data_IF_982792595003
#
_entry.id   IF_982792595003
#
_cell.length_a   1.000
_cell.length_b   1.000
_cell.length_c   1.000
_cell.angle_alpha   90.00
_cell.angle_beta   90.00
_cell.angle_gamma   90.00
#
_symmetry.space_group_name_H-M   'P 1'
#
loop_
_entity.id
_entity.type
_entity.pdbx_description
1 polymer ?
#
# COMPACT_ATOMS: atom_id res chain seq x y z
N UNK A 1 -58.10 -2.27 29.12
CA UNK A 1 -56.66 -3.08 28.39
C UNK A 1 -55.88 -1.68 27.83
N UNK A 2 -54.72 -1.64 28.29
CA UNK A 2 -53.71 -1.78 27.31
C UNK A 2 -53.32 -0.97 26.20
N UNK A 3 -52.39 -0.80 25.79
CA UNK A 3 -51.29 0.12 26.33
C UNK A 3 -50.71 1.18 25.06
N UNK A 4 -50.58 2.36 25.92
CA UNK A 4 -49.05 3.28 25.52
C UNK A 4 -48.69 4.08 24.28
N UNK A 5 -49.05 4.96 24.15
CA UNK A 5 -47.69 5.97 23.62
C UNK A 5 -46.63 5.45 22.76
N UNK A 6 -46.77 5.36 21.08
CA UNK A 6 -46.48 5.46 20.21
C UNK A 6 -45.15 6.54 20.37
N UNK A 7 -44.24 6.45 20.49
CA UNK A 7 -43.05 7.42 20.89
C UNK A 7 -42.90 7.67 19.22
N UNK A 8 -42.47 8.65 18.51
CA UNK A 8 -41.98 8.76 17.30
C UNK A 8 -40.35 8.12 17.20
N UNK A 9 -40.50 6.91 16.50
CA UNK A 9 -38.54 6.43 16.45
C UNK A 9 -38.28 7.48 15.42
N UNK A 10 -37.76 8.30 16.62
CA UNK A 10 -36.21 9.54 15.26
C UNK A 10 -35.35 8.50 14.69
N UNK A 11 -35.52 8.42 13.69
CA UNK A 11 -34.34 7.87 12.93
C UNK A 11 -33.27 8.72 12.59
N UNK A 12 -32.33 8.88 13.97
CA UNK A 12 -31.31 9.43 13.53
C UNK A 12 -30.48 9.23 12.84
N UNK A 13 -30.70 10.04 11.46
CA UNK A 13 -29.27 9.59 10.15
C UNK A 13 -28.11 9.36 10.98
N UNK A 14 -28.25 7.94 10.92
CA UNK A 14 -26.79 7.89 10.94
C UNK A 14 -25.59 7.99 10.48
N UNK A 15 -25.01 9.06 10.33
CA UNK A 15 -24.21 9.68 9.42
C UNK A 15 -23.01 8.46 9.03
N UNK A 16 -23.39 8.21 7.82
CA UNK A 16 -22.26 7.01 7.56
C UNK A 16 -20.94 7.83 7.47
N UNK A 17 -19.76 7.34 8.24
CA UNK A 17 -18.88 7.82 8.65
C UNK A 17 -17.85 6.39 7.73
N UNK A 18 -18.17 6.18 6.87
CA UNK A 18 -17.31 5.96 5.93
C UNK A 18 -16.95 6.06 4.77
N UNK A 19 -16.04 6.22 4.49
CA UNK A 19 -15.27 6.67 2.86
C UNK A 19 -15.29 5.94 2.01
N UNK A 20 -16.03 5.21 0.67
CA UNK A 20 -16.19 4.79 0.21
C UNK A 20 -14.78 5.74 -1.12
N UNK A 21 -14.13 4.21 -1.45
CA UNK A 21 -13.04 4.72 -2.79
C UNK A 21 -12.99 3.75 -3.60
N UNK A 22 -13.22 3.74 -5.03
CA UNK A 22 -13.09 3.05 -6.44
C UNK A 22 -11.56 2.61 -6.55
N UNK A 23 -10.86 3.07 -5.65
CA UNK A 23 -9.68 2.33 -5.95
C UNK A 23 -9.22 1.04 -5.42
N UNK A 24 -8.37 0.33 -5.90
CA UNK A 24 -8.09 -1.24 -5.73
C UNK A 24 -6.86 -1.07 -4.87
N UNK A 25 -5.98 0.40 -5.10
CA UNK A 25 -4.49 0.44 -4.01
C UNK A 25 -5.38 1.25 -3.30
N UNK A 26 -5.21 1.54 -1.82
CA UNK A 26 -5.40 2.29 -0.69
C UNK A 26 -4.08 3.15 -0.47
N UNK A 27 -3.86 4.49 0.17
CA UNK A 27 -3.18 5.04 0.53
C UNK A 27 -2.82 4.73 2.06
N UNK A 28 -1.86 4.23 3.00
CA UNK A 28 -2.01 4.50 4.38
C UNK A 28 -0.95 5.65 5.14
N UNK A 29 -1.12 6.53 5.68
CA UNK A 29 -0.51 7.45 6.71
C UNK A 29 -0.86 7.18 7.85
N UNK A 30 0.29 7.98 8.96
CA UNK A 30 0.05 7.97 10.34
C UNK A 30 0.44 6.48 10.93
N UNK A 31 -0.81 6.18 11.88
CA UNK A 31 -0.99 4.46 12.13
C UNK A 31 -2.12 4.31 11.79
N UNK A 32 -1.97 3.30 11.69
CA UNK A 32 -3.24 2.95 10.89
C UNK A 32 -3.57 1.34 11.18
N UNK A 33 -5.06 1.12 11.38
CA UNK A 33 -5.88 -0.26 11.38
C UNK A 33 -6.46 -0.90 9.96
N UNK A 34 -5.80 -1.75 9.13
CA UNK A 34 -6.33 -2.21 7.88
C UNK A 34 -7.41 -3.45 8.57
N UNK A 35 -8.81 -3.47 8.25
CA UNK A 35 -9.23 -5.12 8.11
C UNK A 35 -9.60 -5.26 6.74
N UNK A 36 -9.48 -6.64 6.97
CA UNK A 36 -10.05 -7.51 6.21
C UNK A 36 -11.74 -7.33 6.53
N UNK A 37 -12.22 -6.71 5.34
CA UNK A 37 -13.84 -6.53 5.16
C UNK A 37 -14.61 -7.71 5.26
N UNK A 38 -14.22 -8.89 4.87
CA UNK A 38 -14.71 -10.45 4.88
C UNK A 38 -15.05 -10.56 6.28
N UNK A 39 -13.65 -10.59 6.83
CA UNK A 39 -13.66 -11.13 8.31
C UNK A 39 -14.97 -9.98 9.67
N UNK A 40 -15.01 -8.92 8.85
CA UNK A 40 -16.12 -8.07 9.77
C UNK A 40 -17.71 -8.74 9.39
N UNK A 41 -17.49 -9.04 8.38
CA UNK A 41 -19.02 -9.54 7.86
C UNK A 41 -19.56 -10.81 8.35
N UNK A 42 -17.95 -11.86 8.61
CA UNK A 42 -18.20 -13.05 9.07
C UNK A 42 -18.27 -13.05 10.64
N UNK A 43 -17.87 -12.01 10.92
CA UNK A 43 -17.48 -11.96 12.41
C UNK A 43 -18.38 -11.23 13.16
N UNK A 44 -18.84 -10.37 12.83
CA UNK A 44 -20.20 -9.53 13.48
C UNK A 44 -20.88 -8.90 12.67
N UNK A 45 -20.90 -9.02 11.25
CA UNK A 45 -22.00 -8.96 10.31
C UNK A 45 -21.73 -7.76 9.22
N UNK A 46 -22.68 -6.61 8.84
CA UNK A 46 -21.83 -5.97 7.57
C UNK A 46 -21.25 -4.81 8.26
N UNK A 47 -20.17 -4.40 7.26
CA UNK A 47 -19.35 -3.06 7.89
C UNK A 47 -20.06 -2.03 8.17
N UNK A 48 -21.34 -1.69 7.60
CA UNK A 48 -21.85 -0.39 8.13
C UNK A 48 -22.20 -0.30 9.40
N UNK A 49 -23.24 -1.90 10.21
CA UNK A 49 -23.26 -1.78 11.26
C UNK A 49 -21.99 -1.94 12.11
N UNK A 50 -20.99 -2.53 11.45
CA UNK A 50 -19.28 -2.19 12.84
C UNK A 50 -18.99 -1.19 12.67
N UNK A 51 -19.04 -0.25 11.82
CA UNK A 51 -18.72 1.56 12.01
C UNK A 51 -19.66 1.73 12.83
N UNK A 52 -21.09 1.93 12.79
CA UNK A 52 -21.62 2.69 13.31
C UNK A 52 -22.12 2.19 15.05
N UNK A 53 -21.86 0.88 14.88
CA UNK A 53 -21.55 0.54 16.85
C UNK A 53 -20.52 0.97 17.04
N UNK A 54 -18.96 0.70 16.82
CA UNK A 54 -18.11 1.45 17.38
C UNK A 54 -17.77 2.80 17.44
N UNK A 55 -18.57 3.74 16.38
CA UNK A 55 -18.47 5.43 16.42
C UNK A 55 -16.67 5.59 15.46
N UNK A 56 -17.11 4.35 14.32
CA UNK A 56 -15.16 4.39 13.46
C UNK A 56 -15.55 5.76 12.46
N UNK A 57 -14.55 5.95 12.31
CA UNK A 57 -14.15 6.66 10.95
C UNK A 57 -13.27 6.21 9.90
N UNK A 58 -13.36 5.87 8.85
CA UNK A 58 -12.57 5.59 7.45
C UNK A 58 -12.95 5.22 6.52
N UNK A 59 -11.91 4.89 5.55
CA UNK A 59 -11.70 4.66 4.21
C UNK A 59 -12.10 2.95 3.99
N UNK A 60 -12.65 2.55 2.97
CA UNK A 60 -12.60 1.34 2.14
C UNK A 60 -13.35 1.00 0.84
N UNK A 61 -12.64 0.15 0.07
CA UNK A 61 -12.97 0.38 -1.44
C UNK A 61 -13.59 -1.21 -1.22
N UNK A 62 -14.52 -1.88 -0.35
CA UNK A 62 -15.34 -2.85 -0.21
C UNK A 62 -14.47 -4.21 0.38
N UNK A 63 -13.43 -4.26 0.11
CA UNK A 63 -12.34 -5.29 0.44
C UNK A 63 -11.39 -5.08 1.28
N UNK A 64 -11.24 -4.15 1.76
CA UNK A 64 -10.46 -3.74 2.72
C UNK A 64 -11.01 -2.55 3.57
N UNK A 65 -11.18 -2.21 4.80
CA UNK A 65 -11.57 -1.05 5.83
C UNK A 65 -9.94 -0.29 6.17
N UNK A 66 -9.75 0.75 6.33
CA UNK A 66 -8.76 1.03 6.75
C UNK A 66 -9.03 2.54 8.26
N UNK A 67 -8.34 2.37 9.26
CA UNK A 67 -8.89 3.36 9.92
C UNK A 67 -6.94 3.85 10.08
N UNK A 68 -7.19 5.64 10.02
CA UNK A 68 -5.84 6.14 9.98
C UNK A 68 -6.31 7.05 11.68
N UNK A 69 -5.08 6.74 12.08
CA UNK A 69 -4.87 7.90 13.32
C UNK A 69 -3.57 8.98 13.48
N UNK A 70 -4.07 10.38 13.49
CA UNK A 70 -3.15 11.44 12.73
C UNK A 70 -2.25 11.81 14.66
N UNK A 71 -2.62 11.02 15.70
CA UNK A 71 -2.10 11.15 17.32
C UNK A 71 -1.16 9.81 17.43
N UNK A 72 -0.06 10.64 17.79
CA UNK A 72 0.98 9.37 18.65
C UNK A 72 0.72 9.91 20.40
N UNK A 73 0.74 8.94 20.96
CA UNK A 73 0.46 7.39 20.90
C UNK A 73 -1.38 7.25 20.39
N UNK A 74 -1.74 6.22 19.34
CA UNK A 74 -2.46 5.80 18.70
C UNK A 74 -3.39 5.20 19.71
N UNK A 75 -3.84 5.50 20.93
CA UNK A 75 -4.05 4.95 22.07
C UNK A 75 -5.56 4.33 21.75
N UNK A 76 -6.29 4.92 20.84
CA UNK A 76 -7.99 4.64 20.84
C UNK A 76 -7.53 3.23 19.58
N UNK A 77 -6.66 2.70 18.94
CA UNK A 77 -6.82 1.78 17.92
C UNK A 77 -5.81 0.62 18.54
N UNK A 78 -5.27 0.73 19.98
CA UNK A 78 -4.92 -0.41 21.06
C UNK A 78 -6.05 -0.75 21.28
N UNK A 79 -7.01 0.15 21.98
CA UNK A 79 -8.29 -0.28 22.55
C UNK A 79 -9.45 -0.58 22.21
N UNK A 80 -9.04 -0.04 20.63
CA UNK A 80 -9.69 -1.15 19.95
C UNK A 80 -9.92 -2.55 19.92
N UNK A 81 -8.53 -2.45 19.76
CA UNK A 81 -7.69 -4.07 19.27
C UNK A 81 -8.68 -4.85 20.72
N UNK A 82 -7.57 -3.94 21.70
CA UNK A 82 -7.94 -4.82 23.06
C UNK A 82 -9.70 -4.95 23.75
N UNK A 83 -10.04 -4.21 23.51
CA UNK A 83 -11.54 -3.78 24.18
C UNK A 83 -12.90 -4.41 23.27
N UNK A 84 -12.57 -4.37 21.88
CA UNK A 84 -13.76 -5.08 20.52
C UNK A 84 -13.12 -5.99 20.14
N UNK A 85 -12.17 -5.89 19.62
CA UNK A 85 -11.93 -6.39 18.45
C UNK A 85 -11.10 -8.14 19.11
N UNK A 86 -10.58 -8.35 19.77
CA UNK A 86 -10.08 -9.73 20.45
C UNK A 86 -10.97 -10.40 21.28
N UNK A 87 -11.92 -9.64 21.79
CA UNK A 87 -13.23 -10.46 22.41
C UNK A 87 -14.29 -10.93 21.40
N UNK A 88 -14.49 -10.57 20.35
CA UNK A 88 -15.50 -10.47 18.91
C UNK A 88 -14.72 -12.19 18.31
N UNK A 89 -13.30 -12.15 18.68
CA UNK A 89 -12.68 -13.13 18.28
C UNK A 89 -11.80 -12.89 16.83
N UNK A 90 -11.43 -11.40 16.77
CA UNK A 90 -10.25 -11.33 15.79
C UNK A 90 -8.96 -11.52 16.20
N UNK A 91 -8.16 -12.10 15.23
CA UNK A 91 -6.83 -12.33 15.12
C UNK A 91 -6.50 -11.02 14.31
N UNK A 92 -5.05 -10.77 14.62
CA UNK A 92 -4.15 -9.93 14.29
C UNK A 92 -3.80 -10.95 12.93
N UNK A 93 -3.03 -10.01 11.75
CA UNK A 93 -2.92 -10.89 10.64
C UNK A 93 -3.54 -11.71 10.26
N UNK A 94 -4.65 -12.26 10.46
CA UNK A 94 -6.06 -13.11 10.10
C UNK A 94 -6.61 -12.10 9.48
N UNK A 95 -7.59 -10.75 10.50
CA UNK A 95 -8.61 -10.38 10.48
C UNK A 95 -8.11 -9.00 10.34
N UNK A 96 -7.15 -8.24 10.90
CA UNK A 96 -6.76 -6.72 10.90
C UNK A 96 -5.38 -6.64 10.87
N UNK A 97 -4.82 -5.96 10.74
CA UNK A 97 -3.47 -5.46 10.60
C UNK A 97 -3.08 -4.15 11.21
N UNK A 98 -2.70 -4.04 12.17
CA UNK A 98 -1.93 -2.73 12.46
C UNK A 98 -0.56 -2.19 11.81
N UNK A 99 -0.46 -1.04 11.46
CA UNK A 99 0.50 -0.64 10.96
C UNK A 99 1.21 1.00 11.17
N UNK A 100 2.09 1.40 10.66
CA UNK A 100 2.72 2.80 10.76
C UNK A 100 3.08 2.65 9.68
N UNK A 101 2.87 4.44 10.04
CA UNK A 101 3.25 4.79 8.19
C UNK A 101 5.18 4.90 8.36
N UNK A 102 5.94 4.25 6.75
CA UNK A 102 6.71 4.72 6.74
C UNK A 102 7.40 5.27 6.18
N UNK A 103 8.29 6.70 6.87
CA UNK A 103 8.47 7.62 6.15
C UNK A 103 10.17 7.52 5.00
N UNK A 104 9.11 8.04 4.15
CA UNK A 104 10.32 7.68 2.61
C UNK A 104 11.46 8.72 2.23
N UNK A 105 11.66 10.11 3.07
CA UNK A 105 11.99 11.10 2.98
C UNK A 105 12.55 11.41 4.33
N UNK A 106 13.58 11.36 4.96
CA UNK A 106 13.98 12.35 5.92
C UNK A 106 14.65 13.29 6.25
N UNK A 107 15.33 13.86 7.05
CA UNK A 107 15.80 15.47 6.80
C UNK A 107 17.25 14.67 5.97
N UNK A 108 17.60 16.14 5.37
CA UNK A 108 18.89 16.23 4.62
C UNK A 108 18.72 15.72 3.60
N UNK A 109 17.07 14.87 2.82
CA UNK A 109 17.61 14.23 1.57
C UNK A 109 17.74 12.85 2.05
N UNK A 110 17.66 12.11 2.84
CA UNK A 110 18.03 10.79 3.39
C UNK A 110 16.88 9.64 2.64
N UNK A 111 17.16 9.49 2.05
CA UNK A 111 16.06 8.50 1.56
C UNK A 111 15.96 6.42 1.74
N UNK A 112 14.70 5.81 2.18
CA UNK A 112 14.14 5.41 3.08
C UNK A 112 14.53 3.86 2.59
N UNK A 113 15.56 3.37 3.34
CA UNK A 113 16.14 2.12 2.79
C UNK A 113 15.05 0.84 2.64
N UNK A 114 13.98 1.27 3.11
CA UNK A 114 12.60 0.86 2.61
C UNK A 114 11.73 0.97 1.39
N UNK A 115 12.23 1.92 0.39
CA UNK A 115 11.86 1.94 -0.70
C UNK A 115 11.05 1.07 -1.55
N UNK A 116 10.40 0.96 -2.09
CA UNK A 116 10.14 -0.39 -3.19
C UNK A 116 10.01 -1.84 -2.18
N UNK A 117 10.23 -1.88 -1.25
CA UNK A 117 9.78 -2.93 -0.40
C UNK A 117 8.26 -2.74 0.29
N UNK A 118 7.83 -3.78 0.52
CA UNK A 118 6.65 -4.29 1.77
C UNK A 118 6.82 -3.33 2.64
N UNK A 119 5.54 -3.17 3.57
CA UNK A 119 5.54 -2.23 4.51
C UNK A 119 5.65 -3.47 5.49
N UNK A 120 6.67 -2.99 6.68
CA UNK A 120 7.53 -3.88 7.89
C UNK A 120 5.92 -4.24 8.69
N UNK A 121 5.94 -5.92 8.29
CA UNK A 121 5.07 -6.45 9.47
C UNK A 121 3.85 -6.80 8.89
N UNK A 122 3.97 -6.28 7.64
CA UNK A 122 2.43 -7.12 6.38
C UNK A 122 3.38 -8.21 5.31
N UNK A 123 4.17 -8.36 5.22
CA UNK A 123 5.09 -9.39 4.27
C UNK A 123 4.21 -10.51 3.98
N UNK A 124 4.25 -11.06 5.04
CA UNK A 124 3.73 -12.65 5.46
C UNK A 124 1.99 -12.48 5.12
N UNK A 125 1.13 -11.39 5.07
CA UNK A 125 -0.24 -11.00 5.14
C UNK A 125 -0.61 -11.89 3.88
N UNK A 126 -1.27 -13.12 3.93
CA UNK A 126 -1.94 -13.70 3.05
C UNK A 126 -3.18 -13.05 2.34
N UNK A 127 -3.75 -12.17 2.33
CA UNK A 127 -4.57 -11.33 1.94
C UNK A 127 -4.84 -9.88 1.55
N UNK A 128 -3.41 -9.53 2.28
CA UNK A 128 -3.25 -8.20 2.12
C UNK A 128 -1.32 -7.45 1.12
N UNK A 129 -1.76 -7.20 -0.01
CA UNK A 129 -0.50 -6.65 -0.72
C UNK A 129 -0.16 -5.57 0.15
N UNK A 130 0.77 -4.74 0.49
CA UNK A 130 1.75 -3.70 0.84
C UNK A 130 3.06 -3.05 0.12
N UNK A 131 3.32 -1.95 0.12
CA UNK A 131 4.19 -1.60 -0.64
C UNK A 131 4.68 0.19 -0.23
N UNK A 132 5.88 -0.01 0.23
CA UNK A 132 6.62 2.06 0.31
C UNK A 132 7.11 1.92 -0.79
N UNK A 133 6.46 3.26 -1.12
CA UNK A 133 6.78 3.88 -2.63
C UNK A 133 7.42 5.43 -2.43
N UNK A 134 8.06 6.39 -3.35
CA UNK A 134 8.41 8.15 -3.01
C UNK A 134 6.85 8.31 -2.61
N UNK A 135 6.37 8.20 -3.00
CA UNK A 135 4.70 9.01 -2.91
C UNK A 135 4.19 8.23 -1.65
N UNK A 136 4.36 7.54 -0.65
CA UNK A 136 3.40 7.29 0.46
C UNK A 136 3.78 5.31 0.45
N UNK A 137 3.09 4.82 1.34
CA UNK A 137 2.67 4.09 2.18
C UNK A 137 1.16 3.33 1.35
N UNK A 138 1.42 2.28 0.80
CA UNK A 138 -0.17 1.80 -0.05
C UNK A 138 -0.08 0.31 0.25
N UNK A 139 -1.80 -0.04 -0.05
CA UNK A 139 -2.24 -1.08 0.39
C UNK A 139 -3.18 -1.70 -0.55
N UNK A 140 -3.08 -2.75 -0.50
CA UNK A 140 -4.58 -3.33 -1.49
C UNK A 140 -5.18 -4.99 -0.93
N UNK A 141 -6.06 -4.92 -1.11
CA UNK A 141 -6.19 -6.76 -0.93
C UNK A 141 -5.89 -7.48 -2.33
N UNK A 142 -5.38 -8.50 -1.37
CA UNK A 142 -4.26 -9.51 -2.62
C UNK A 142 -5.40 -10.82 -2.55
N UNK A 143 -5.98 -10.99 -3.73
CA UNK A 143 -6.43 -11.92 -4.23
C UNK A 143 -5.36 -12.56 -5.11
N UNK A 144 -4.76 -13.40 -4.23
CA UNK A 144 -3.45 -14.75 -4.68
C UNK A 144 -4.28 -16.34 -5.01
N UNK A 145 -4.28 -16.52 -5.86
CA UNK A 145 -4.20 -18.14 -6.17
C UNK A 145 -3.31 -18.58 -6.07
N UNK A 146 -1.88 -17.65 -6.97
CA UNK A 146 -0.09 -18.43 -6.83
C UNK A 146 0.51 -17.13 -7.17
N UNK A 147 1.95 -17.28 -6.22
CA UNK A 147 3.26 -16.25 -6.00
C UNK A 147 3.44 -16.04 -7.39
N UNK A 148 3.62 -16.52 -8.92
CA UNK A 148 3.86 -15.91 -9.50
C UNK A 148 2.49 -15.39 -10.38
N UNK A 149 1.69 -15.47 -10.45
CA UNK A 149 0.70 -14.30 -10.47
C UNK A 149 0.52 -13.47 -9.65
N UNK A 150 0.80 -13.31 -8.79
CA UNK A 150 0.88 -11.98 -8.08
C UNK A 150 2.17 -11.31 -7.93
N UNK A 151 3.07 -11.92 -8.56
CA UNK A 151 4.31 -10.87 -9.18
C UNK A 151 4.03 -10.29 -10.79
N UNK A 152 3.00 -10.74 -11.86
CA UNK A 152 3.04 -10.55 -12.67
C UNK A 152 2.01 -9.53 -12.40
N UNK A 153 0.91 -9.70 -11.96
CA UNK A 153 -0.23 -8.29 -11.11
C UNK A 153 0.91 -7.28 -10.51
N UNK A 154 1.80 -7.27 -9.84
CA UNK A 154 2.45 -6.46 -8.99
C UNK A 154 3.01 -5.57 -9.77
N UNK A 155 4.03 -6.05 -11.22
CA UNK A 155 4.20 -5.57 -12.11
C UNK A 155 3.04 -4.49 -13.37
N UNK A 156 1.86 -5.07 -13.20
CA UNK A 156 0.94 -4.72 -14.40
C UNK A 156 0.01 -3.47 -13.59
N UNK A 157 0.16 -3.70 -12.15
CA UNK A 157 -0.80 -3.10 -11.76
C UNK A 157 0.06 -1.58 -10.38
N UNK A 158 0.86 -1.91 -10.44
CA UNK A 158 1.76 -0.88 -9.54
C UNK A 158 2.30 0.32 -10.33
N UNK A 159 2.45 1.76 -9.72
CA UNK A 159 3.02 2.52 -10.21
C UNK A 159 4.36 2.27 -9.70
N UNK A 160 5.15 1.97 -10.62
CA UNK A 160 6.70 1.40 -10.65
C UNK A 160 7.43 2.27 -11.11
N UNK A 161 7.57 3.10 -10.07
CA UNK A 161 8.72 4.30 -10.22
C UNK A 161 9.51 4.81 -9.16
N UNK A 162 10.88 3.48 -9.53
CA UNK A 162 11.99 4.21 -10.23
C UNK A 162 12.51 2.93 -10.14
N UNK A 163 13.16 2.22 -9.10
CA UNK A 163 14.51 1.51 -9.70
C UNK A 163 14.21 0.22 -10.56
N UNK A 164 13.26 -1.00 -10.77
CA UNK A 164 12.92 -1.65 -11.51
C UNK A 164 12.34 -1.24 -12.65
N UNK A 165 12.05 0.02 -12.81
CA UNK A 165 11.90 0.62 -13.82
C UNK A 165 12.55 1.04 -15.10
N UNK A 166 13.41 1.51 -14.25
CA UNK A 166 14.64 2.83 -15.07
C UNK A 166 15.77 1.06 -14.90
N UNK A 167 15.77 0.18 -14.34
CA UNK A 167 16.63 -1.30 -14.23
C UNK A 167 15.96 -1.78 -15.87
N UNK A 168 15.11 -2.02 -16.05
CA UNK A 168 14.97 -2.28 -17.14
C UNK A 168 14.87 -1.54 -18.91
N UNK A 169 14.24 -0.21 -18.21
CA UNK A 169 15.00 1.00 -19.51
C UNK A 169 16.49 0.63 -19.58
N UNK A 170 17.51 0.59 -18.50
CA UNK A 170 18.77 0.87 -18.57
C UNK A 170 19.14 -0.61 -19.33
N UNK A 171 18.75 -1.63 -19.09
CA UNK A 171 19.06 -3.03 -20.03
C UNK A 171 18.86 -2.70 -21.48
N UNK A 172 17.40 -2.40 -21.62
CA UNK A 172 16.93 -1.73 -22.76
C UNK A 172 17.81 -0.92 -23.82
N UNK A 173 18.39 0.16 -23.27
CA UNK A 173 19.40 0.98 -23.42
C UNK A 173 20.67 0.45 -24.04
N UNK A 174 21.41 -0.71 -22.79
CA UNK A 174 22.43 -1.13 -23.66
C UNK A 174 22.21 -2.09 -24.57
N UNK A 175 21.35 -2.88 -24.44
CA UNK A 175 20.86 -3.95 -25.83
C UNK A 175 20.61 -3.45 -26.66
N UNK A 176 20.37 -2.11 -26.62
CA UNK A 176 20.31 -1.01 -28.10
C UNK A 176 21.42 -0.34 -28.35
N UNK A 177 22.09 -0.04 -27.76
CA UNK A 177 23.53 1.09 -27.78
C UNK A 177 24.75 0.05 -27.43
N UNK A 178 25.07 -0.38 -26.47
CA UNK A 178 26.48 -1.11 -26.29
C UNK A 178 26.04 -2.26 -25.28
N UNK A 179 25.39 -3.43 -26.32
CA UNK A 179 25.20 -4.56 -25.08
C UNK A 179 26.66 -5.36 -24.70
N UNK A 180 27.20 -4.91 -25.12
CA UNK A 180 28.17 -5.28 -24.53
C UNK A 180 28.89 -4.94 -23.02
N UNK A 181 27.96 -3.68 -22.59
CA UNK A 181 27.78 -3.41 -21.15
C UNK A 181 26.99 -4.62 -20.17
N UNK A 182 26.66 -5.34 -20.79
CA UNK A 182 25.01 -6.07 -20.25
C UNK A 182 26.47 -7.35 -19.38
N UNK A 183 27.54 -7.63 -19.75
CA UNK A 183 28.23 -8.42 -19.08
C UNK A 183 28.64 -7.92 -17.73
N UNK A 184 28.78 -6.45 -17.29
CA UNK A 184 28.68 -5.98 -16.25
C UNK A 184 27.87 -6.06 -15.00
N UNK A 185 27.02 -6.97 -15.30
CA UNK A 185 25.70 -7.02 -14.76
C UNK A 185 25.52 -5.43 -14.29
N UNK A 186 24.75 -4.77 -15.11
CA UNK A 186 24.48 -2.90 -14.54
C UNK A 186 23.66 -2.88 -13.83
N UNK A 187 23.57 -2.33 -12.62
CA UNK A 187 22.64 -2.14 -11.68
C UNK A 187 22.20 -0.79 -11.05
N UNK A 188 20.90 -0.41 -11.23
CA UNK A 188 20.60 1.22 -10.37
C UNK A 188 20.96 1.07 -8.92
N UNK A 189 21.77 1.78 -8.31
CA UNK A 189 22.13 1.87 -6.93
C UNK A 189 21.93 3.08 -6.55
N UNK A 190 20.95 4.40 -6.87
CA UNK A 190 20.83 5.37 -6.47
C UNK A 190 19.66 5.75 -7.72
N UNK A 191 18.29 6.89 -7.37
CA UNK A 191 17.68 7.66 -7.99
C UNK A 191 17.68 9.12 -7.67
N UNK A 192 18.35 10.12 -8.02
CA UNK A 192 18.56 11.46 -7.58
C UNK A 192 17.68 12.67 -8.82
N UNK A 193 17.03 13.08 -8.18
CA UNK A 193 16.20 14.36 -9.05
C UNK A 193 15.51 13.45 -10.58
N UNK A 194 16.15 14.13 -11.50
CA UNK A 194 16.04 14.01 -13.29
C UNK A 194 17.27 13.12 -13.54
N UNK A 195 17.93 12.24 -12.51
CA UNK A 195 19.21 11.29 -13.20
C UNK A 195 18.33 9.98 -12.16
N UNK A 196 19.36 8.62 -12.68
CA UNK A 196 19.34 7.42 -12.12
C UNK A 196 20.72 7.25 -12.04
N UNK A 197 21.28 6.63 -11.23
CA UNK A 197 22.56 6.52 -10.83
C UNK A 197 22.59 4.77 -10.99
N UNK A 198 23.68 4.38 -11.94
CA UNK A 198 24.12 2.90 -11.79
C UNK A 198 25.22 2.62 -11.71
N UNK A 199 25.11 1.46 -11.51
CA UNK A 199 27.00 0.51 -10.85
C UNK A 199 26.75 -0.58 -11.76
N UNK A 200 28.37 -0.79 -11.93
CA UNK A 200 28.44 -2.03 -13.17
C UNK A 200 29.66 -3.18 -12.11
N UNK A 201 28.62 -4.27 -11.85
CA UNK A 201 29.67 -5.15 -11.74
C UNK A 201 31.02 -5.51 -11.93
N UNK A 202 32.07 -5.86 -11.54
CA UNK A 202 33.28 -5.93 -11.84
C UNK A 202 34.45 -4.63 -12.60
N UNK A 203 33.45 -3.80 -12.79
CA UNK A 203 33.95 -2.52 -12.89
C UNK A 203 33.85 -1.38 -11.97
N UNK A 204 34.88 -0.94 -11.59
CA UNK A 204 34.75 0.46 -10.87
C UNK A 204 34.38 1.92 -10.96
N UNK A 205 33.18 1.89 -11.82
CA UNK A 205 32.71 2.72 -12.44
C UNK A 205 31.15 3.24 -12.40
N UNK A 206 30.73 3.73 -12.17
CA UNK A 206 29.07 4.36 -12.13
C UNK A 206 29.04 5.07 -13.27
N UNK A 207 27.50 5.19 -13.86
CA UNK A 207 27.20 6.04 -14.95
C UNK A 207 26.23 6.59 -14.46
N UNK A 208 25.99 7.67 -15.39
CA UNK A 208 24.80 8.31 -14.69
C UNK A 208 23.72 8.80 -15.79
N UNK A 209 22.14 8.58 -15.45
CA UNK A 209 21.80 9.14 -16.77
C UNK A 209 20.21 9.62 -16.39
N UNK A 210 19.91 10.31 -17.10
CA UNK A 210 18.89 11.29 -17.46
C UNK A 210 17.63 10.34 -17.73
N UNK A 211 16.62 10.38 -17.08
CA UNK A 211 15.49 9.94 -16.42
C UNK A 211 14.50 9.86 -17.89
N UNK A 212 14.73 10.84 -18.59
CA UNK A 212 14.24 11.32 -19.72
C UNK A 212 14.60 11.09 -20.94
N UNK A 213 16.07 10.32 -21.31
CA UNK A 213 16.62 9.64 -21.65
C UNK A 213 16.66 8.13 -22.24
N UNK A 214 16.05 7.54 -21.07
CA UNK A 214 15.72 6.14 -20.65
C UNK A 214 13.87 6.08 -20.90
N UNK A 215 13.41 7.16 -20.47
CA UNK A 215 11.90 7.13 -21.23
C UNK A 215 11.79 7.14 -22.43
N UNK A 216 12.64 7.48 -23.12
CA UNK A 216 12.66 7.58 -24.48
C UNK A 216 12.61 5.92 -25.06
N UNK A 217 13.05 5.11 -24.58
CA UNK A 217 12.82 3.05 -24.64
C UNK A 217 12.14 2.92 -24.34
N UNK A 218 10.83 3.47 -23.65
CA UNK A 218 9.97 3.09 -23.08
C UNK A 218 8.16 3.05 -24.55
N UNK A 219 8.41 1.87 -25.18
CA UNK A 219 7.75 1.13 -26.13
C UNK A 219 6.52 1.63 -26.04
N UNK A 220 5.57 1.85 -24.75
CA UNK A 220 4.49 2.49 -24.31
C UNK A 220 4.12 3.47 -25.20
N UNK A 221 5.03 4.30 -25.17
CA UNK A 221 4.97 5.97 -25.86
C UNK A 221 4.66 6.00 -27.35
N UNK A 222 4.31 4.54 -28.14
CA UNK A 222 3.78 4.53 -29.34
C UNK A 222 2.51 4.08 -29.33
N UNK A 223 1.29 3.60 -28.40
CA UNK A 223 0.47 3.64 -28.45
C UNK A 223 -1.05 4.67 -27.63
N UNK A 224 0.00 5.95 -27.66
CA UNK A 224 -0.97 7.05 -27.59
C UNK A 224 -1.42 7.68 -28.85
#
# INVERSE_FOLDING_TARGET
MKTKEGIPINMEETKMYIHYSDKEILNVDFSYLIFNVDSINKKFGDLANFVAKYNLWGETNGKLYILNEMVQPHDRLHHLINTTLKPLGFKQYDDFVLGYEQLTKGANGYVSPLLDKDIPGMEDVEWLGSMITREGNFVWHREIDDWETYLEWRQENQPQYSMGYYQMLLIKYFEKYDPHKLKFEPKIIEHRGDKVIFGMKKHKGCLVAKIDALLELDDRSKWE
#
